data_IF_665248065032
#
_entry.id   IF_665248065032
#
_cell.length_a   1.000
_cell.length_b   1.000
_cell.length_c   1.000
_cell.angle_alpha   90.00
_cell.angle_beta   90.00
_cell.angle_gamma   90.00
#
_symmetry.space_group_name_H-M   'P 1'
#
loop_
_entity.id
_entity.type
_entity.pdbx_description
1 polymer ?
#
# COMPACT_ATOMS: atom_id res chain seq x y z
N UNK A 1 -17.18 24.25 -11.92
CA UNK A 1 -16.64 23.25 -12.30
C UNK A 1 -15.08 22.70 -11.96
N UNK A 2 -14.46 23.27 -12.92
CA UNK A 2 -12.97 23.05 -12.55
C UNK A 2 -12.35 23.57 -11.46
N UNK A 3 -12.76 24.58 -11.04
CA UNK A 3 -12.57 25.71 -10.16
C UNK A 3 -12.32 25.10 -8.26
N UNK A 4 -14.08 24.29 -8.59
CA UNK A 4 -14.08 23.21 -7.01
C UNK A 4 -13.32 22.04 -7.44
N UNK A 5 -13.37 21.69 -8.34
CA UNK A 5 -12.34 20.00 -8.25
C UNK A 5 -10.93 20.36 -7.74
N UNK A 6 -10.04 21.95 -8.46
CA UNK A 6 -8.36 22.50 -7.36
C UNK A 6 -9.04 22.08 -6.28
N UNK A 7 -10.29 22.88 -5.56
CA UNK A 7 -10.02 22.91 -3.88
C UNK A 7 -10.19 22.03 -3.66
N UNK A 8 -10.99 20.71 -4.33
CA UNK A 8 -11.26 19.62 -3.59
C UNK A 8 -9.80 18.63 -3.76
N UNK A 9 -8.63 18.73 -4.80
CA UNK A 9 -7.12 18.20 -4.53
C UNK A 9 -6.91 18.98 -4.00
N UNK A 10 -6.28 20.28 -3.29
CA UNK A 10 -5.36 20.94 -2.36
C UNK A 10 -6.03 20.91 -1.29
N UNK A 11 -7.14 20.69 -1.06
CA UNK A 11 -8.15 20.34 0.50
C UNK A 11 -7.57 18.73 1.16
N UNK A 12 -7.45 17.75 -0.25
CA UNK A 12 -7.45 16.48 0.14
C UNK A 12 -5.98 16.56 -0.09
N UNK A 13 -4.46 17.12 -0.58
CA UNK A 13 -3.19 17.37 -0.40
C UNK A 13 -3.55 17.49 0.80
N UNK A 14 -3.55 18.69 1.41
CA UNK A 14 -3.43 19.17 2.63
C UNK A 14 -3.75 18.20 3.82
N UNK A 15 -4.69 17.79 3.74
CA UNK A 15 -5.57 16.44 4.91
C UNK A 15 -4.72 15.49 4.92
N UNK A 16 -4.03 15.32 3.79
CA UNK A 16 -3.03 14.03 3.59
C UNK A 16 -1.28 14.42 4.18
N UNK A 17 -1.32 15.45 4.45
CA UNK A 17 0.17 15.96 5.07
C UNK A 17 0.85 15.03 5.94
N UNK A 18 -0.34 15.22 7.31
CA UNK A 18 -0.52 15.39 8.63
C UNK A 18 -0.20 13.41 9.13
N UNK A 19 -0.88 12.65 8.37
CA UNK A 19 -1.50 11.60 8.34
C UNK A 19 -0.38 10.61 8.75
N UNK A 20 -0.47 10.29 9.78
CA UNK A 20 0.59 9.07 10.12
C UNK A 20 0.62 7.87 9.27
N UNK A 21 1.53 6.86 9.34
CA UNK A 21 1.34 5.67 8.61
C UNK A 21 0.44 4.68 8.91
N UNK A 22 -0.23 4.96 10.27
CA UNK A 22 -1.35 4.26 10.70
C UNK A 22 -3.02 4.57 10.07
N UNK A 23 -2.74 5.81 10.13
CA UNK A 23 -3.95 6.56 9.02
C UNK A 23 -3.47 6.43 7.70
N UNK A 24 -2.40 6.30 7.02
CA UNK A 24 -2.76 6.14 5.50
C UNK A 24 -2.84 4.81 5.40
N UNK A 25 -2.14 3.95 6.40
CA UNK A 25 -2.66 1.86 5.90
C UNK A 25 -4.29 2.07 6.41
N UNK A 26 -4.52 2.62 6.94
CA UNK A 26 -6.29 2.65 7.16
C UNK A 26 -6.84 3.34 5.78
N UNK A 27 -6.90 3.91 5.68
CA UNK A 27 -7.05 5.02 3.98
C UNK A 27 -6.56 3.90 3.40
N UNK A 28 -5.68 3.93 2.93
CA UNK A 28 -5.12 2.92 1.97
C UNK A 28 -6.39 1.42 1.49
N UNK A 29 -6.59 0.91 2.65
CA UNK A 29 -7.13 -0.45 2.41
C UNK A 29 -8.70 -0.05 2.81
N UNK A 30 -9.02 0.86 2.85
CA UNK A 30 -10.40 1.83 2.40
C UNK A 30 -10.52 2.02 1.09
N UNK A 31 -9.62 2.78 0.33
CA UNK A 31 -9.38 3.12 -1.22
C UNK A 31 -9.66 1.15 -1.76
N UNK A 32 -8.69 0.63 -1.25
CA UNK A 32 -8.54 -0.67 -1.86
C UNK A 32 -9.97 -1.35 -2.30
N UNK A 33 -10.24 -1.87 -1.14
CA UNK A 33 -11.60 -2.34 -0.46
C UNK A 33 -12.62 -1.68 -1.90
N UNK A 34 -12.70 -0.52 -2.24
CA UNK A 34 -13.95 -0.09 -2.96
C UNK A 34 -13.38 -0.39 -4.71
N UNK A 35 -12.29 -0.52 -4.79
CA UNK A 35 -11.59 -0.52 -6.08
C UNK A 35 -12.05 -2.04 -6.35
N UNK A 36 -12.17 -2.79 -5.67
CA UNK A 36 -12.18 -4.62 -5.78
C UNK A 36 -11.38 -5.08 -6.01
N UNK A 37 -9.94 -4.48 -5.16
CA UNK A 37 -8.95 -5.68 -4.60
C UNK A 37 -9.29 -5.76 -3.46
N UNK A 38 -8.87 -7.67 -3.54
CA UNK A 38 -8.83 -8.26 -2.36
C UNK A 38 -7.34 -7.84 -1.41
N UNK A 39 -7.70 -6.87 -0.47
CA UNK A 39 -6.66 -6.72 0.52
C UNK A 39 -6.63 -6.87 1.30
N UNK A 40 -5.43 -7.02 1.91
CA UNK A 40 -5.12 -6.88 3.61
C UNK A 40 -3.83 -6.27 4.13
N UNK A 41 -3.61 -6.15 5.44
CA UNK A 41 -2.52 -5.53 6.19
C UNK A 41 -1.55 -7.12 6.47
N UNK A 42 -0.13 -6.94 6.33
CA UNK A 42 0.21 -7.94 6.19
C UNK A 42 1.14 -7.85 7.59
N UNK A 43 0.42 -8.71 8.67
CA UNK A 43 1.32 -8.26 9.82
C UNK A 43 3.09 -8.90 9.80
N UNK A 44 4.30 -8.50 9.98
CA UNK A 44 5.10 -8.72 9.55
C UNK A 44 6.05 -8.58 11.26
N UNK A 45 6.70 -9.49 11.92
CA UNK A 45 7.14 -9.05 12.97
C UNK A 45 7.87 -10.76 13.85
N UNK A 46 7.58 -10.33 15.24
CA UNK A 46 8.17 -11.16 15.87
C UNK A 46 7.34 -11.09 17.58
N UNK A 47 7.37 -12.24 17.80
CA UNK A 47 5.98 -12.73 18.86
C UNK A 47 7.26 -12.99 20.04
N UNK A 48 7.26 -13.16 20.91
CA UNK A 48 8.03 -13.72 22.23
C UNK A 48 6.87 -14.60 23.21
N UNK A 49 6.81 -15.71 23.54
CA UNK A 49 5.98 -16.45 24.09
C UNK A 49 6.62 -16.76 25.32
N UNK A 50 7.91 -17.30 25.64
CA UNK A 50 8.30 -17.21 26.71
C UNK A 50 10.36 -16.60 26.26
N UNK A 51 11.08 -16.83 27.90
CA UNK A 51 12.16 -16.18 27.72
C UNK A 51 13.03 -17.12 26.76
N UNK A 52 11.88 -18.55 26.18
CA UNK A 52 13.33 -19.15 25.21
C UNK A 52 12.46 -19.53 24.01
N UNK A 53 11.09 -19.21 23.78
CA UNK A 53 10.53 -19.26 22.55
C UNK A 53 10.13 -18.03 22.11
N UNK A 54 10.90 -17.65 20.56
CA UNK A 54 10.62 -16.69 19.26
C UNK A 54 10.24 -17.11 18.32
N UNK A 55 8.61 -16.42 17.93
CA UNK A 55 8.33 -17.04 16.64
C UNK A 55 8.18 -15.60 15.70
N UNK A 56 9.10 -15.76 14.55
CA UNK A 56 9.16 -14.69 13.61
C UNK A 56 8.33 -15.14 12.36
N UNK A 57 6.99 -13.94 12.44
CA UNK A 57 6.38 -14.10 11.27
C UNK A 57 5.97 -12.97 9.72
N UNK A 58 6.22 -13.21 8.43
CA UNK A 58 6.84 -12.53 7.26
C UNK A 58 7.85 -13.00 7.09
N UNK A 59 8.38 -12.49 6.01
CA UNK A 59 9.73 -12.13 5.57
C UNK A 59 9.97 -10.30 5.62
N UNK A 60 11.39 -9.94 6.91
CA UNK A 60 11.64 -8.69 6.71
C UNK A 60 11.96 -8.07 5.25
N UNK A 61 10.95 -6.71 5.03
CA UNK A 61 10.58 -6.16 4.04
C UNK A 61 9.99 -6.18 3.15
N UNK A 62 8.82 -7.43 3.84
CA UNK A 62 7.31 -7.25 3.09
C UNK A 62 6.62 -6.34 3.29
N UNK A 63 5.48 -5.59 2.18
CA UNK A 63 5.02 -4.66 2.04
C UNK A 63 3.85 -4.80 3.44
N UNK A 64 3.21 -3.65 3.70
CA UNK A 64 2.56 -3.23 4.66
C UNK A 64 1.32 -3.92 4.15
N UNK A 65 0.67 -3.91 2.87
CA UNK A 65 0.03 -4.37 2.64
C UNK A 65 0.35 -5.30 1.22
N UNK A 66 -1.24 -6.78 1.09
CA UNK A 66 -0.64 -7.61 0.44
C UNK A 66 -1.83 -7.79 0.04
N UNK A 67 -2.60 -8.21 -1.32
CA UNK A 67 -3.24 -8.30 -2.02
C UNK A 67 -3.48 -9.13 -3.57
N UNK A 68 -4.81 -8.96 -4.08
CA UNK A 68 -5.02 -9.33 -5.31
C UNK A 68 -6.06 -8.66 -6.51
N UNK A 69 -6.04 -8.75 -7.85
CA UNK A 69 -6.80 -7.56 -8.20
C UNK A 69 -7.93 -9.22 -8.74
N UNK A 70 -9.53 -8.56 -8.50
CA UNK A 70 -10.47 -9.31 -8.89
C UNK A 70 -11.18 -9.00 -9.96
N UNK A 71 -11.06 -7.99 -10.68
CA UNK A 71 -11.31 -7.88 -11.75
C UNK A 71 -10.39 -7.27 -13.38
N UNK A 72 -10.97 -6.43 -14.29
CA UNK A 72 -10.60 -6.29 -15.57
C UNK A 72 -9.21 -6.90 -15.85
N UNK A 73 -8.55 -6.72 -17.00
CA UNK A 73 -7.05 -7.51 -17.75
C UNK A 73 -6.14 -8.05 -16.20
N UNK A 74 -6.04 -7.28 -15.22
CA UNK A 74 -5.03 -7.63 -14.13
C UNK A 74 -5.89 -8.68 -13.10
N UNK A 75 -6.84 -9.20 -13.66
CA UNK A 75 -7.34 -10.16 -12.77
C UNK A 75 -6.52 -10.93 -11.98
N UNK A 76 -6.69 -11.81 -10.86
CA UNK A 76 -5.47 -12.52 -10.77
C UNK A 76 -4.27 -11.93 -10.35
N UNK A 77 -3.74 -10.98 -10.71
CA UNK A 77 -2.52 -10.37 -10.14
C UNK A 77 -2.17 -10.31 -8.99
N UNK A 78 -0.82 -10.74 -7.94
CA UNK A 78 -0.77 -9.96 -7.45
C UNK A 78 -0.74 -8.75 -6.72
N UNK A 79 -0.98 -8.57 -5.33
CA UNK A 79 -0.67 -6.64 -5.44
C UNK A 79 0.34 -6.45 -4.02
N UNK A 80 0.94 -5.93 -4.03
CA UNK A 80 1.63 -5.23 -3.03
C UNK A 80 2.20 -3.84 -3.09
N UNK A 81 1.62 -2.97 -1.61
CA UNK A 81 1.77 -1.85 -1.53
C UNK A 81 2.55 -1.49 0.29
N UNK A 82 3.47 -0.63 -0.10
CA UNK A 82 4.36 -0.58 1.19
C UNK A 82 4.02 1.20 1.54
N UNK A 83 3.14 0.82 2.66
CA UNK A 83 2.80 2.54 3.18
C UNK A 83 3.77 3.23 3.69
N UNK A 84 3.38 4.72 3.56
CA UNK A 84 4.57 5.47 3.68
C UNK A 84 3.88 6.69 4.52
N UNK A 85 4.04 7.73 5.20
CA UNK A 85 4.06 8.80 5.97
C UNK A 85 4.48 9.82 4.86
N UNK A 86 4.23 11.07 4.75
CA UNK A 86 5.00 11.92 3.43
C UNK A 86 6.33 12.32 4.07
N UNK A 87 7.27 11.91 2.59
CA UNK A 87 8.62 12.33 3.00
C UNK A 87 9.40 10.81 3.08
N UNK A 88 8.57 9.72 3.56
CA UNK A 88 9.44 8.61 3.97
C UNK A 88 9.46 7.93 2.66
N UNK A 89 10.85 7.17 2.79
CA UNK A 89 11.25 6.21 1.48
C UNK A 89 11.09 4.88 2.31
N UNK A 90 10.73 4.05 0.99
CA UNK A 90 10.84 2.67 1.86
C UNK A 90 12.79 1.89 1.93
N UNK A 91 12.59 1.30 2.96
CA UNK A 91 13.96 0.85 3.45
C UNK A 91 14.83 -0.32 2.10
N UNK A 92 16.25 -0.19 2.06
CA UNK A 92 16.30 -1.03 1.21
C UNK A 92 15.84 -2.77 0.82
N UNK A 93 15.83 -3.75 1.90
CA UNK A 93 14.67 -4.52 2.08
C UNK A 93 13.56 -4.21 1.43
N UNK A 94 12.59 -3.31 1.71
CA UNK A 94 11.51 -2.86 0.91
C UNK A 94 11.67 -2.71 -0.33
N UNK A 95 12.31 -2.04 -0.71
CA UNK A 95 12.82 -1.60 -2.02
C UNK A 95 12.98 -2.92 -3.05
N UNK A 96 13.86 -3.75 -2.87
CA UNK A 96 14.39 -5.14 -3.08
C UNK A 96 13.07 -6.49 -3.18
N UNK A 97 11.92 -6.05 -2.08
CA UNK A 97 10.92 -6.92 -1.82
C UNK A 97 9.83 -6.63 -3.07
N UNK A 98 9.74 -5.15 -3.58
CA UNK A 98 9.02 -4.91 -4.48
C UNK A 98 9.54 -5.18 -5.63
N UNK A 99 10.85 -4.88 -6.31
CA UNK A 99 11.33 -5.01 -7.44
C UNK A 99 11.16 -6.41 -7.82
N UNK A 100 11.19 -7.19 -7.19
CA UNK A 100 11.11 -8.77 -7.27
C UNK A 100 9.60 -9.46 -7.25
N UNK A 101 8.80 -8.39 -7.06
CA UNK A 101 7.64 -8.72 -7.14
C UNK A 101 7.13 -7.82 -8.54
N UNK A 102 7.45 -6.79 -8.55
CA UNK A 102 7.49 -6.20 -10.30
C UNK A 102 7.78 -7.33 -11.54
N UNK A 103 8.90 -7.48 -10.84
CA UNK A 103 10.23 -8.23 -11.90
C UNK A 103 9.40 -9.69 -12.17
N UNK A 104 8.64 -10.02 -11.05
CA UNK A 104 7.08 -11.57 -11.05
C UNK A 104 5.55 -10.59 -12.21
N UNK A 105 5.78 -9.79 -12.29
CA UNK A 105 4.55 -9.31 -13.18
C UNK A 105 3.38 -8.75 -12.68
N UNK A 106 3.79 -8.70 -10.91
CA UNK A 106 2.88 -8.21 -9.68
C UNK A 106 2.60 -6.35 -10.33
N UNK A 107 1.81 -6.09 -9.47
CA UNK A 107 0.99 -4.68 -9.52
C UNK A 107 1.56 -4.30 -8.28
N UNK A 108 2.71 -3.41 -7.79
CA UNK A 108 3.50 -2.68 -6.71
C UNK A 108 3.74 -1.48 -6.52
N UNK A 109 3.69 -1.17 -5.47
CA UNK A 109 3.30 0.09 -5.56
C UNK A 109 4.19 0.78 -3.54
N UNK A 110 4.34 2.14 -4.04
CA UNK A 110 4.79 2.53 -2.43
C UNK A 110 4.61 4.04 -2.09
N UNK A 111 4.07 4.60 -0.91
CA UNK A 111 3.87 6.03 -0.36
C UNK A 111 2.52 6.03 -0.22
N UNK A 112 1.75 6.96 0.27
CA UNK A 112 0.70 7.61 0.95
C UNK A 112 -0.46 7.01 0.42
N UNK A 113 -2.03 7.41 0.76
CA UNK A 113 -3.11 6.67 0.20
C UNK A 113 -3.57 7.86 -1.55
N UNK A 114 -2.75 8.95 -1.18
CA UNK A 114 -3.01 9.29 -2.68
C UNK A 114 -2.45 8.92 -3.63
N UNK A 115 -0.98 8.75 -3.37
CA UNK A 115 -0.33 7.98 -4.52
C UNK A 115 -0.84 6.74 -4.77
N UNK A 116 -1.27 5.87 -4.08
CA UNK A 116 -2.09 4.91 -4.27
C UNK A 116 -3.08 5.13 -4.87
N UNK A 117 -3.75 5.71 -5.13
CA UNK A 117 -5.00 6.66 -6.08
C UNK A 117 -4.23 6.45 -7.34
N UNK A 118 -2.77 7.28 -7.38
CA UNK A 118 -2.19 7.33 -8.55
C UNK A 118 -1.94 6.34 -9.21
N UNK A 119 -1.46 5.52 -8.38
CA UNK A 119 -0.45 4.15 -9.32
C UNK A 119 -2.23 3.49 -9.30
N UNK A 120 -3.07 2.99 -8.97
CA UNK A 120 -4.35 2.58 -9.25
C UNK A 120 -5.09 3.29 -10.66
N UNK A 121 -5.09 4.77 -11.19
CA UNK A 121 -4.83 5.35 -12.25
C UNK A 121 -4.46 4.94 -13.02
N UNK A 122 -3.45 4.40 -12.75
CA UNK A 122 -2.05 4.72 -14.04
C UNK A 122 -2.09 2.96 -14.41
N UNK A 123 -2.81 2.00 -13.78
CA UNK A 123 -2.97 0.52 -13.90
C UNK A 123 -4.59 0.46 -13.97
N UNK A 124 -5.15 1.51 -14.54
CA UNK A 124 -6.56 0.92 -15.00
C UNK A 124 -7.81 0.39 -14.01
N UNK A 125 -7.40 1.00 -12.44
CA UNK A 125 -7.96 -0.39 -11.47
C UNK A 125 -9.15 0.93 -10.74
N UNK A 126 -9.49 1.66 -11.07
CA UNK A 126 -10.40 2.30 -10.78
C UNK A 126 -11.58 2.79 -11.32
#
# INVERSE_FOLDING_TARGET
MEEIRGLEMKLNEELNQHLSEKEQLTRCLSILSTSRICAWRNNTGVAKFDDSRVVRFGTKGQSDILGFVKHGPHRGKFFAYEVKAKKNRPTYHQHNFLENLEDGGCIVGWGTSNQLVDLLEDKDLL
#
